data_IF_278115574970
#
_entry.id   IF_278115574970
#
_cell.length_a   1.000
_cell.length_b   1.000
_cell.length_c   1.000
_cell.angle_alpha   90.00
_cell.angle_beta   90.00
_cell.angle_gamma   90.00
#
_symmetry.space_group_name_H-M   'P 1'
#
loop_
_entity.id
_entity.type
_entity.pdbx_description
1 polymer ?
#
# COMPACT_ATOMS: atom_id res chain seq x y z
N UNK A 1 1.66 15.71 -11.77
CA UNK A 1 2.45 15.17 -10.65
C UNK A 1 3.73 14.15 -10.68
N UNK A 2 4.59 14.28 -10.07
CA UNK A 2 5.70 13.38 -10.62
C UNK A 2 5.62 12.36 -11.62
N UNK A 3 6.76 11.71 -12.66
CA UNK A 3 5.89 11.06 -13.78
C UNK A 3 7.34 9.35 -13.76
N UNK A 4 8.15 10.06 -12.72
CA UNK A 4 9.22 8.93 -12.41
C UNK A 4 10.17 9.51 -13.27
N UNK A 5 11.06 10.57 -12.97
CA UNK A 5 12.09 10.68 -14.28
C UNK A 5 13.57 9.90 -13.14
N UNK A 6 14.64 10.26 -14.01
CA UNK A 6 16.00 10.08 -13.98
C UNK A 6 16.07 10.84 -12.81
N UNK A 7 15.88 12.11 -12.96
CA UNK A 7 15.94 13.49 -11.92
C UNK A 7 15.33 13.52 -10.62
N UNK A 8 14.21 12.64 -10.99
CA UNK A 8 13.19 12.91 -9.43
C UNK A 8 13.59 12.03 -8.47
N UNK A 9 13.96 10.91 -9.20
CA UNK A 9 14.77 9.75 -8.53
C UNK A 9 16.28 9.32 -8.04
N UNK A 10 16.91 10.97 -8.50
CA UNK A 10 18.50 11.12 -7.52
C UNK A 10 17.89 12.47 -7.04
N UNK A 11 16.71 13.18 -7.05
CA UNK A 11 16.00 13.54 -6.00
C UNK A 11 15.47 13.03 -4.75
N UNK A 12 14.78 12.16 -4.90
CA UNK A 12 14.13 11.04 -3.40
C UNK A 12 15.46 10.09 -3.18
N UNK A 13 16.66 9.74 -3.79
CA UNK A 13 17.75 9.18 -3.28
C UNK A 13 18.37 10.32 -2.09
N UNK A 14 18.60 11.28 -2.62
CA UNK A 14 19.29 11.98 -1.88
C UNK A 14 18.71 12.73 -0.62
N UNK A 15 17.05 13.13 -0.84
CA UNK A 15 16.06 12.87 0.10
C UNK A 15 16.37 11.77 1.18
N UNK A 16 16.28 10.44 0.60
CA UNK A 16 15.64 9.47 1.64
C UNK A 16 17.89 9.37 2.59
N UNK A 17 18.67 9.51 1.78
CA UNK A 17 20.04 9.32 2.33
C UNK A 17 20.13 10.62 3.43
N UNK A 18 19.93 11.61 3.30
CA UNK A 18 19.48 13.23 4.36
C UNK A 18 18.76 12.77 5.50
N UNK A 19 17.62 12.33 5.15
CA UNK A 19 16.59 12.07 6.18
C UNK A 19 16.72 10.24 6.83
N UNK A 20 17.31 9.61 6.31
CA UNK A 20 18.02 8.44 6.98
C UNK A 20 19.29 9.00 7.89
N UNK A 21 20.17 9.82 7.78
CA UNK A 21 21.34 9.86 8.32
C UNK A 21 20.46 10.58 9.82
N UNK A 22 19.57 11.06 9.51
CA UNK A 22 19.18 11.52 11.60
C UNK A 22 18.40 10.49 12.21
N UNK A 23 17.51 9.38 11.06
CA UNK A 23 16.38 8.64 11.73
C UNK A 23 16.23 7.64 10.59
N UNK A 24 16.74 6.44 10.97
CA UNK A 24 16.23 4.87 10.12
C UNK A 24 14.87 5.32 10.01
N UNK A 25 13.90 5.45 11.19
CA UNK A 25 12.44 5.35 10.86
C UNK A 25 11.86 6.72 10.54
N UNK A 26 12.28 7.33 10.04
CA UNK A 26 11.86 8.87 9.42
C UNK A 26 12.08 8.52 7.94
N UNK A 27 13.79 8.92 7.52
CA UNK A 27 13.83 8.38 6.01
C UNK A 27 13.55 7.77 5.62
N UNK A 28 13.60 6.06 6.25
CA UNK A 28 13.67 4.62 5.86
C UNK A 28 12.39 4.64 5.83
N UNK A 29 11.40 4.75 6.72
CA UNK A 29 9.94 4.35 6.47
C UNK A 29 8.44 5.40 6.02
N UNK A 30 8.85 6.48 6.96
CA UNK A 30 8.18 7.14 6.74
C UNK A 30 7.54 8.05 5.30
N UNK A 31 8.92 8.32 4.50
CA UNK A 31 8.88 8.70 3.24
C UNK A 31 9.03 7.73 2.16
N UNK A 32 9.16 6.64 2.35
CA UNK A 32 9.40 5.34 1.60
C UNK A 32 7.91 4.76 1.31
N UNK A 33 7.10 4.45 2.34
CA UNK A 33 5.62 3.79 2.53
C UNK A 33 5.04 5.17 1.26
N UNK A 34 4.46 6.48 1.27
CA UNK A 34 3.83 7.19 0.06
C UNK A 34 4.54 7.07 -1.16
N UNK A 35 5.81 7.12 -0.93
CA UNK A 35 6.39 6.92 -2.61
C UNK A 35 6.06 5.47 -3.24
N UNK A 36 6.12 4.13 -2.60
CA UNK A 36 5.74 2.91 -3.29
C UNK A 36 4.03 3.05 -3.72
N UNK A 37 3.15 3.61 -3.22
CA UNK A 37 1.85 3.65 -3.38
C UNK A 37 1.91 4.94 -4.39
N UNK A 38 2.53 6.02 -4.10
CA UNK A 38 2.63 6.85 -5.68
C UNK A 38 2.99 5.98 -6.77
N UNK A 39 4.28 5.71 -6.75
CA UNK A 39 4.55 4.54 -7.95
C UNK A 39 3.51 3.65 -8.96
N UNK A 40 2.87 3.33 -7.59
CA UNK A 40 1.46 2.11 -8.08
C UNK A 40 0.58 3.03 -8.45
N UNK A 41 0.10 3.97 -8.15
CA UNK A 41 -0.68 5.03 -8.81
C UNK A 41 -0.49 5.72 -10.30
N UNK A 42 0.57 6.03 -10.30
CA UNK A 42 1.39 6.36 -11.59
C UNK A 42 1.76 5.40 -12.56
N UNK A 43 1.77 4.11 -12.34
CA UNK A 43 2.16 3.78 -12.86
C UNK A 43 0.81 2.86 -13.79
N UNK A 44 -0.40 2.60 -12.43
CA UNK A 44 -2.04 1.57 -13.24
C UNK A 44 -2.54 2.00 -12.64
N UNK A 45 -2.71 3.14 -12.00
CA UNK A 45 -3.76 3.75 -11.20
C UNK A 45 -5.02 4.38 -12.44
N UNK A 46 -5.87 4.25 -12.41
CA UNK A 46 -7.04 5.64 -13.33
C UNK A 46 -6.82 7.05 -12.78
N UNK A 47 -7.35 7.52 -14.11
CA UNK A 47 -7.12 9.02 -14.18
C UNK A 47 -8.03 9.43 -12.55
N UNK A 48 -9.17 9.11 -11.94
CA UNK A 48 -9.87 9.21 -11.09
C UNK A 48 -9.34 9.06 -9.88
N UNK A 49 -8.67 8.15 -9.63
CA UNK A 49 -7.72 7.22 -8.78
C UNK A 49 -6.56 8.14 -8.60
N UNK A 50 -5.50 9.19 -9.25
CA UNK A 50 -4.70 9.85 -9.34
C UNK A 50 -5.33 10.81 -9.08
N UNK A 51 -6.26 11.48 -9.59
CA UNK A 51 -7.27 12.68 -9.23
C UNK A 51 -7.03 12.53 -7.78
N UNK A 52 -7.93 11.55 -6.83
CA UNK A 52 -8.30 11.64 -5.63
C UNK A 52 -6.88 11.29 -4.79
N UNK A 53 -6.12 10.58 -4.83
CA UNK A 53 -4.80 9.97 -4.56
C UNK A 53 -3.89 10.37 -4.02
N UNK A 54 -2.92 11.18 -5.48
CA UNK A 54 -1.84 11.75 -5.70
C UNK A 54 -1.87 12.87 -4.41
N UNK A 55 -2.44 14.00 -4.79
CA UNK A 55 -2.90 15.32 -3.66
C UNK A 55 -2.80 15.25 -2.18
N UNK A 56 -3.64 14.13 -1.54
CA UNK A 56 -3.54 13.76 -0.43
C UNK A 56 -2.35 13.18 0.21
N UNK A 57 -1.48 12.27 -0.59
CA UNK A 57 -0.12 11.63 -0.44
C UNK A 57 0.67 12.50 -0.21
N UNK A 58 0.41 13.64 -1.32
CA UNK A 58 1.68 14.99 -1.33
C UNK A 58 1.57 15.96 -0.15
N UNK A 59 0.77 15.95 0.11
CA UNK A 59 0.43 16.63 1.53
C UNK A 59 0.63 16.26 2.78
N UNK A 60 0.83 14.70 2.60
CA UNK A 60 0.74 13.93 3.78
C UNK A 60 -0.99 14.22 4.81
N UNK A 61 -1.42 14.16 3.97
CA UNK A 61 -2.83 14.46 4.47
C UNK A 61 -3.28 12.68 4.64
N UNK A 62 -3.00 11.75 4.06
CA UNK A 62 -2.94 10.61 4.07
C UNK A 62 -1.87 9.85 4.56
N UNK A 63 -1.63 9.01 5.57
CA UNK A 63 -0.21 8.61 5.78
C UNK A 63 -0.34 6.58 5.55
N UNK A 64 -0.04 6.31 4.14
CA UNK A 64 -0.32 4.80 3.96
C UNK A 64 0.69 4.06 4.75
N UNK A 65 0.09 2.54 4.24
CA UNK A 65 1.01 1.59 5.34
C UNK A 65 1.25 0.42 3.70
N UNK A 66 2.08 -0.34 3.59
CA UNK A 66 2.23 -1.34 2.33
C UNK A 66 1.88 -2.64 3.41
N UNK A 67 0.69 -3.39 2.94
CA UNK A 67 0.34 -4.56 3.60
C UNK A 67 0.47 -5.70 2.23
N UNK A 68 1.79 -6.17 1.71
CA UNK A 68 1.80 -7.28 1.10
C UNK A 68 2.40 -8.97 1.80
N UNK A 69 3.09 -8.69 2.53
CA UNK A 69 4.00 -9.83 4.03
C UNK A 69 2.60 -10.27 4.21
N UNK A 70 2.54 -11.64 4.14
CA UNK A 70 1.56 -12.88 5.59
C UNK A 70 2.66 -13.14 5.93
N UNK A 71 2.08 -14.28 7.59
CA UNK A 71 2.82 -14.75 8.06
C UNK A 71 4.23 -15.43 7.50
N UNK A 72 3.12 -16.53 5.95
CA UNK A 72 4.09 -17.72 5.89
C UNK A 72 4.85 -17.03 4.49
N UNK A 73 4.53 -15.69 4.11
CA UNK A 73 5.04 -15.65 2.69
C UNK A 73 5.58 -14.01 3.04
N UNK A 74 6.77 -13.97 2.67
CA UNK A 74 7.60 -12.83 2.69
C UNK A 74 8.12 -12.70 1.39
N UNK A 75 9.58 -13.63 0.85
CA UNK A 75 10.47 -13.35 -0.25
C UNK A 75 9.30 -13.86 -1.47
N UNK A 76 8.48 -15.18 -1.17
CA UNK A 76 7.20 -15.64 -2.20
C UNK A 76 5.97 -14.77 -2.38
N UNK A 77 6.40 -13.39 -2.80
CA UNK A 77 4.96 -12.99 -2.70
C UNK A 77 3.98 -13.44 -3.76
N UNK A 78 4.21 -14.03 -4.81
CA UNK A 78 3.55 -14.60 -5.61
C UNK A 78 2.22 -15.57 -5.12
N UNK A 79 2.62 -16.26 -3.76
CA UNK A 79 1.87 -17.40 -3.62
C UNK A 79 0.78 -17.20 -1.86
N UNK A 80 1.35 -15.67 -1.48
CA UNK A 80 -0.29 -15.17 -1.57
C UNK A 80 -1.38 -15.36 -1.01
N UNK A 81 -1.69 -15.69 0.42
CA UNK A 81 -3.23 -16.25 0.22
C UNK A 81 -4.12 -15.16 0.51
N UNK A 82 -3.98 -14.18 0.92
CA UNK A 82 -5.04 -13.76 1.58
C UNK A 82 -5.86 -12.67 0.36
N UNK A 83 -7.20 -13.53 0.15
CA UNK A 83 -8.19 -13.33 -0.90
C UNK A 83 -8.96 -12.21 -0.91
N UNK A 84 -9.29 -11.55 -1.95
CA UNK A 84 -10.51 -10.09 -2.28
C UNK A 84 -11.43 -11.21 -3.54
N UNK A 85 -12.48 -11.17 -3.13
CA UNK A 85 -13.36 -12.18 -3.69
C UNK A 85 -14.72 -10.77 -3.98
N UNK A 86 -15.39 -10.98 -4.95
CA UNK A 86 -16.40 -10.05 -5.72
C UNK A 86 -17.30 -10.38 -4.61
N UNK A 87 -17.89 -8.82 -4.64
CA UNK A 87 -18.95 -8.69 -3.34
C UNK A 87 -19.97 -7.81 -3.70
N UNK A 88 -21.25 -7.67 -2.99
CA UNK A 88 -21.94 -6.13 -2.90
C UNK A 88 -21.18 -5.38 -1.92
N UNK A 89 -21.48 -4.15 -1.79
CA UNK A 89 -20.81 -3.04 -1.02
C UNK A 89 -22.15 -2.93 -0.23
N UNK A 90 -21.43 -2.03 1.11
CA UNK A 90 -23.01 -1.67 2.38
C UNK A 90 -23.93 -0.80 1.09
N UNK A 91 -23.49 -0.30 0.29
CA UNK A 91 -24.44 0.62 -0.24
C UNK A 91 -25.06 0.10 -1.88
N UNK A 92 -25.02 -1.30 -1.56
CA UNK A 92 -25.37 -1.85 -2.96
C UNK A 92 -24.05 -2.21 -4.42
N UNK A 93 -23.08 -1.05 -4.11
CA UNK A 93 -22.10 -0.99 -5.37
C UNK A 93 -21.18 -2.38 -5.30
N UNK A 94 -20.79 -2.82 -6.65
CA UNK A 94 -19.90 -3.80 -6.79
C UNK A 94 -18.63 -3.08 -6.44
N UNK A 95 -18.34 -4.26 -5.29
CA UNK A 95 -16.81 -4.34 -4.76
C UNK A 95 -16.06 -5.93 -4.23
N UNK A 96 -15.32 -6.21 -3.57
CA UNK A 96 -14.88 -6.77 -2.78
C UNK A 96 -14.73 -7.23 -1.29
N UNK A 97 -14.66 -8.20 -0.74
CA UNK A 97 -14.15 -8.85 0.78
C UNK A 97 -12.57 -9.29 0.54
N UNK A 98 -12.19 -8.61 1.19
CA UNK A 98 -10.87 -8.88 1.58
C UNK A 98 -10.84 -9.71 2.76
N UNK A 99 -10.46 -10.65 3.11
CA UNK A 99 -10.08 -11.64 4.00
C UNK A 99 -8.59 -12.39 3.89
N UNK A 100 -7.97 -12.49 5.06
CA UNK A 100 -7.48 -13.03 5.64
C UNK A 100 -6.02 -11.78 6.44
N UNK A 101 -4.77 -12.36 6.95
CA UNK A 101 -3.91 -11.57 7.67
C UNK A 101 -2.52 -11.34 6.94
N UNK A 102 -2.23 -9.99 7.33
CA UNK A 102 -1.03 -9.04 6.44
C UNK A 102 0.12 -9.34 8.13
N UNK A 103 1.36 -9.19 7.63
CA UNK A 103 1.90 -8.72 8.72
C UNK A 103 3.17 -8.30 8.40
N UNK A 104 4.21 -7.45 9.40
CA UNK A 104 5.07 -6.85 9.10
C UNK A 104 4.86 -5.51 8.51
N UNK A 105 3.90 -4.97 8.21
CA UNK A 105 3.29 -3.85 7.46
C UNK A 105 3.29 -2.54 8.86
N UNK A 106 4.70 -2.20 8.35
CA UNK A 106 5.28 -1.23 8.76
C UNK A 106 4.08 0.09 8.80
N UNK A 107 3.88 0.98 10.15
CA UNK A 107 3.05 1.70 10.47
C UNK A 107 1.44 1.40 10.11
N UNK A 108 1.12 -0.19 10.20
CA UNK A 108 -0.12 -0.12 9.69
C UNK A 108 -1.41 -0.01 10.82
N UNK A 109 -1.12 0.18 12.41
CA UNK A 109 -1.72 0.40 12.92
C UNK A 109 -2.36 2.26 12.91
N UNK A 110 -1.35 3.33 12.57
CA UNK A 110 -1.04 4.56 12.15
C UNK A 110 -1.52 4.86 11.50
N UNK A 111 -1.63 3.75 9.89
CA UNK A 111 -1.69 5.05 8.86
C UNK A 111 -3.53 4.93 8.26
N UNK A 112 -4.17 5.55 7.55
CA UNK A 112 -4.93 6.05 6.91
C UNK A 112 -5.66 5.33 6.02
N UNK A 113 -4.85 4.65 5.33
CA UNK A 113 -4.85 3.69 4.14
C UNK A 113 -4.06 2.39 3.65
N UNK A 114 -4.71 1.05 3.33
CA UNK A 114 -3.57 0.32 3.41
C UNK A 114 -3.06 0.02 1.69
N UNK A 115 -1.84 0.09 1.20
CA UNK A 115 -1.83 -0.67 -0.44
C UNK A 115 -1.56 -1.96 0.14
N UNK A 116 -2.90 -2.98 -0.25
CA UNK A 116 -2.97 -4.08 0.44
C UNK A 116 -3.28 -4.73 -1.22
N UNK A 117 -1.89 -6.21 -0.93
CA UNK A 117 -1.78 -6.84 -2.46
C UNK A 117 -2.84 -8.11 -1.53
N UNK A 118 -3.47 -8.51 -2.65
CA UNK A 118 -4.41 -9.89 -2.83
C UNK A 118 -4.84 -10.47 -3.87
N UNK A 119 -5.37 -11.74 -3.57
CA UNK A 119 -5.51 -12.92 -4.44
C UNK A 119 -6.84 -12.43 -4.65
N UNK A 120 -7.38 -12.25 -6.00
CA UNK A 120 -8.56 -11.91 -6.59
C UNK A 120 -8.89 -13.30 -7.74
N UNK A 121 -7.50 -13.61 -8.29
CA UNK A 121 -8.09 -14.98 -9.03
C UNK A 121 -7.53 -16.28 -7.99
N UNK A 122 -8.83 -16.91 -8.05
CA UNK A 122 -8.56 -18.33 -7.00
C UNK A 122 -7.51 -19.05 -8.07
N UNK A 123 -7.64 -19.30 -9.00
CA UNK A 123 -6.31 -19.81 -9.68
C UNK A 123 -4.84 -19.84 -9.23
N UNK A 124 -4.16 -19.98 -8.85
CA UNK A 124 -3.03 -20.18 -8.19
C UNK A 124 -2.00 -20.68 -9.00
N UNK A 125 -2.38 -21.43 -10.43
CA UNK A 125 -1.44 -21.44 -11.42
C UNK A 125 -1.39 -20.35 -11.90
N UNK A 126 -1.74 -19.63 -11.82
CA UNK A 126 -1.69 -17.54 -12.57
C UNK A 126 -0.44 -17.03 -11.64
N UNK A 127 -0.21 -17.43 -10.87
CA UNK A 127 0.60 -17.04 -9.64
C UNK A 127 0.87 -15.30 -9.29
N UNK A 128 1.50 -14.38 -9.83
CA UNK A 128 1.52 -13.32 -9.66
C UNK A 128 0.43 -12.17 -10.52
N UNK A 129 -0.02 -12.97 -11.52
CA UNK A 129 -1.16 -12.89 -12.52
C UNK A 129 -2.97 -12.72 -11.86
N UNK A 130 -2.65 -13.86 -10.92
CA UNK A 130 -3.66 -13.45 -9.82
C UNK A 130 -3.91 -12.71 -8.82
N UNK A 131 -2.70 -11.48 -8.79
CA UNK A 131 -3.11 -10.82 -7.64
C UNK A 131 -3.57 -9.26 -8.06
N UNK A 132 -4.18 -8.32 -6.93
CA UNK A 132 -4.60 -7.81 -7.48
C UNK A 132 -3.88 -6.33 -6.39
N UNK A 133 -4.03 -5.10 -6.65
CA UNK A 133 -3.53 -4.18 -5.57
C UNK A 133 -4.67 -3.19 -5.26
N UNK A 134 -4.89 -3.24 -4.18
CA UNK A 134 -5.89 -2.49 -3.52
C UNK A 134 -5.74 -1.02 -2.98
N UNK A 135 -5.92 -0.04 -2.78
CA UNK A 135 -6.12 1.21 -1.72
C UNK A 135 -7.12 0.77 -0.77
N UNK A 136 -6.72 0.30 0.11
CA UNK A 136 -8.06 -0.06 1.61
C UNK A 136 -7.77 1.45 2.19
N UNK A 137 -9.20 2.33 2.11
CA UNK A 137 -8.96 3.31 3.19
C UNK A 137 -9.16 2.58 5.00
N UNK A 138 -8.55 2.87 5.56
CA UNK A 138 -8.97 2.73 7.09
C UNK A 138 -8.80 3.80 8.26
N UNK A 139 -9.58 3.89 9.13
CA UNK A 139 -9.57 4.65 10.22
C UNK A 139 -7.99 4.30 11.14
N UNK A 140 -7.16 5.60 11.72
CA UNK A 140 -6.19 5.89 12.06
C UNK A 140 -6.21 5.42 13.47
N UNK A 141 -5.77 4.61 13.95
CA UNK A 141 -5.19 3.96 15.11
C UNK A 141 -4.56 4.50 15.78
N UNK A 142 -5.12 4.38 17.57
CA UNK A 142 -4.75 5.54 18.42
C UNK A 142 -2.72 4.82 18.74
N UNK A 143 -2.19 3.77 17.93
CA UNK A 143 -0.68 3.30 18.40
C UNK A 143 -0.90 2.68 19.39
N UNK A 144 -1.69 2.25 20.77
CA UNK A 144 -1.55 1.58 21.20
C UNK A 144 -2.18 0.13 20.79
N UNK A 145 -1.49 -0.83 20.82
CA UNK A 145 -1.51 -2.17 20.01
C UNK A 145 -2.94 -2.64 20.32
N UNK A 146 -3.22 -3.49 19.17
CA UNK A 146 -4.66 -4.24 19.12
C UNK A 146 -5.33 -4.52 20.07
N UNK A 147 -6.25 -3.15 20.73
CA UNK A 147 -7.47 -3.90 21.71
C UNK A 147 -8.05 -5.24 21.36
N UNK A 148 -7.97 -6.07 22.00
CA UNK A 148 -8.38 -7.70 21.77
C UNK A 148 -10.05 -7.40 22.67
#
# INVERSE_FOLDING_TARGET
FSEGGPNEYIGMVVATEELSRGSLGIGGSLITRPEILTRALVKGGTEDQKSEWLPKLAVAEVMPAVAVTEPDYGSDVANIKVTATPAEGQDGTPGYVINGVKTWCTFGARADALALLARTDPDKSKTHRGLSLFIVPKPRGEGHGFQF
#
